data_IF_999939700362
#
_entry.id   IF_999939700362
#
_cell.length_a   1.000
_cell.length_b   1.000
_cell.length_c   1.000
_cell.angle_alpha   90.00
_cell.angle_beta   90.00
_cell.angle_gamma   90.00
#
_symmetry.space_group_name_H-M   'P 1'
#
loop_
_entity.id
_entity.type
_entity.pdbx_description
1 polymer ?
#
# COMPACT_ATOMS: atom_id res chain seq x y z
N UNK A 1 -6.60 -1.80 -9.68
CA UNK A 1 -7.71 -0.89 -10.60
C UNK A 1 -7.00 0.20 -12.40
N UNK A 2 -7.86 -0.18 -12.80
CA UNK A 2 -7.43 0.42 -13.95
C UNK A 2 -8.35 1.74 -14.95
N UNK A 3 -7.71 2.54 -14.30
CA UNK A 3 -8.31 4.06 -14.53
C UNK A 3 -8.80 4.79 -16.26
N UNK A 4 -9.33 5.00 -16.66
CA UNK A 4 -8.70 5.52 -18.04
C UNK A 4 -7.87 6.86 -18.48
N UNK A 5 -7.71 6.83 -19.12
CA UNK A 5 -6.18 8.27 -19.03
C UNK A 5 -6.25 9.40 -18.82
N UNK A 6 -7.91 10.26 -18.65
CA UNK A 6 -8.32 11.26 -17.67
C UNK A 6 -8.57 10.93 -16.12
N UNK A 7 -9.32 10.18 -16.05
CA UNK A 7 -8.89 9.84 -14.55
C UNK A 7 -7.76 9.67 -13.42
N UNK A 8 -7.21 8.76 -14.45
CA UNK A 8 -5.70 8.46 -14.22
C UNK A 8 -4.55 9.94 -13.98
N UNK A 9 -4.85 10.83 -14.72
CA UNK A 9 -3.99 12.03 -14.65
C UNK A 9 -4.91 13.05 -13.41
N UNK A 10 -6.12 12.65 -13.03
CA UNK A 10 -7.14 13.38 -11.64
C UNK A 10 -6.36 12.94 -10.74
N UNK A 11 -6.75 11.41 -10.52
CA UNK A 11 -5.58 10.86 -9.81
C UNK A 11 -4.09 11.45 -9.05
N UNK A 12 -3.24 11.30 -10.35
CA UNK A 12 -2.21 11.67 -10.01
C UNK A 12 -1.86 12.94 -9.45
N UNK A 13 -2.71 14.23 -10.14
CA UNK A 13 -3.17 15.52 -9.87
C UNK A 13 -3.39 15.02 -8.18
N UNK A 14 -4.43 14.38 -7.46
CA UNK A 14 -4.77 14.61 -6.30
C UNK A 14 -3.56 14.23 -5.08
N UNK A 15 -2.79 13.05 -5.66
CA UNK A 15 -1.45 12.21 -4.98
C UNK A 15 -0.90 13.51 -4.98
N UNK A 16 -0.24 14.05 -5.82
CA UNK A 16 0.40 15.38 -5.82
C UNK A 16 0.32 16.63 -4.95
N UNK A 17 -1.20 16.95 -4.94
CA UNK A 17 -1.74 17.57 -4.15
C UNK A 17 -1.96 17.16 -2.53
N UNK A 18 -2.41 16.23 -2.30
CA UNK A 18 -2.24 15.49 -1.06
C UNK A 18 -0.61 15.19 -0.43
N UNK A 19 0.60 15.13 -1.21
CA UNK A 19 2.00 15.25 -1.12
C UNK A 19 2.34 17.07 -0.60
N UNK A 20 1.78 17.72 -1.51
CA UNK A 20 2.10 19.18 -1.07
C UNK A 20 2.08 19.74 0.32
N UNK A 21 0.43 19.66 0.83
CA UNK A 21 -0.21 19.53 1.33
C UNK A 21 0.55 19.31 3.08
N UNK A 22 0.47 17.87 2.85
CA UNK A 22 1.09 16.99 3.68
C UNK A 22 2.47 17.66 4.17
N UNK A 23 3.69 17.60 3.09
CA UNK A 23 4.63 18.30 3.25
C UNK A 23 5.21 19.89 3.98
N UNK A 24 4.11 20.38 3.47
CA UNK A 24 3.64 21.67 3.89
C UNK A 24 3.37 21.87 5.73
N UNK A 25 2.42 20.58 5.20
CA UNK A 25 2.05 20.81 7.16
C UNK A 25 3.46 20.38 8.17
N UNK A 26 4.07 19.20 7.31
CA UNK A 26 5.59 18.28 8.30
C UNK A 26 6.09 19.65 8.30
N UNK A 27 6.43 20.71 7.33
CA UNK A 27 7.41 21.96 7.63
C UNK A 27 7.15 23.13 8.54
N UNK A 28 5.34 22.92 8.79
CA UNK A 28 5.42 24.31 9.50
C UNK A 28 5.19 23.58 11.06
N UNK A 29 4.85 22.12 11.21
CA UNK A 29 4.71 21.48 12.95
C UNK A 29 6.62 21.58 13.27
N UNK A 30 7.94 21.79 12.38
CA UNK A 30 8.97 21.63 12.36
C UNK A 30 9.22 23.10 13.31
N UNK A 31 8.42 24.05 12.84
CA UNK A 31 8.36 25.09 13.42
C UNK A 31 7.98 25.19 14.59
N UNK A 32 6.56 24.74 14.60
CA UNK A 32 5.33 25.28 15.45
C UNK A 32 4.66 24.08 15.84
N UNK A 33 5.16 23.36 16.81
CA UNK A 33 5.13 21.43 17.09
C UNK A 33 3.74 21.59 17.96
N UNK A 34 3.22 22.58 18.35
CA UNK A 34 2.12 21.94 19.20
C UNK A 34 0.69 22.45 18.55
N UNK A 35 0.71 22.50 17.21
CA UNK A 35 -0.47 22.98 16.89
C UNK A 35 -1.26 21.77 16.30
N UNK A 36 -2.75 22.01 16.59
CA UNK A 36 -4.07 20.72 16.56
C UNK A 36 -4.02 20.85 15.21
N UNK A 37 -4.76 19.78 14.26
CA UNK A 37 -4.72 19.46 12.76
C UNK A 37 -5.83 20.36 12.42
N UNK A 38 -6.65 20.64 13.48
CA UNK A 38 -8.06 21.62 12.99
C UNK A 38 -7.76 23.32 12.74
N UNK A 39 -6.27 23.61 13.54
CA UNK A 39 -5.71 24.94 13.17
C UNK A 39 -4.81 24.91 11.88
N UNK A 40 -4.44 23.63 12.13
CA UNK A 40 -3.44 23.96 10.15
C UNK A 40 -4.39 23.34 9.03
N UNK A 41 -5.46 22.57 9.18
CA UNK A 41 -6.75 22.56 8.20
C UNK A 41 -6.76 24.30 7.58
N UNK A 42 -6.82 25.14 8.75
CA UNK A 42 -7.22 26.49 8.42
C UNK A 42 -6.40 27.32 8.05
N UNK A 43 -4.91 27.46 8.41
CA UNK A 43 -3.85 27.81 7.95
C UNK A 43 -3.20 27.18 6.34
N UNK A 44 -3.91 25.65 5.92
CA UNK A 44 -3.29 24.89 4.81
C UNK A 44 -4.59 25.48 3.59
N UNK A 45 -5.35 25.98 4.16
CA UNK A 45 -6.11 26.92 3.05
C UNK A 45 -6.56 28.26 2.82
N UNK A 46 -6.05 28.57 4.11
CA UNK A 46 -5.73 30.15 3.37
C UNK A 46 -3.79 30.83 3.03
N UNK A 47 -3.10 30.02 3.20
CA UNK A 47 -1.69 29.63 2.31
C UNK A 47 -1.84 29.72 0.84
N UNK A 48 -1.23 30.54 0.14
CA UNK A 48 -0.64 31.02 -1.23
C UNK A 48 -0.34 29.67 -1.73
N UNK A 49 -1.36 28.79 -1.87
CA UNK A 49 -1.03 27.34 -2.86
C UNK A 49 -1.04 27.74 -4.43
N UNK A 50 0.35 26.97 -4.85
CA UNK A 50 -0.38 26.27 -6.32
C UNK A 50 -1.96 26.36 -6.52
N UNK A 51 -2.38 26.56 -7.52
CA UNK A 51 -4.04 26.78 -8.36
C UNK A 51 -3.75 24.91 -8.44
N UNK A 52 -2.82 24.14 -9.16
CA UNK A 52 -2.98 22.58 -9.33
C UNK A 52 -2.80 21.98 -7.36
N UNK A 53 -2.85 22.80 -6.94
CA UNK A 53 -3.28 21.83 -5.19
C UNK A 53 -4.66 23.33 -4.91
N UNK A 54 -5.43 23.86 -5.56
CA UNK A 54 -6.46 24.07 -4.83
C UNK A 54 -7.64 23.39 -5.53
N UNK A 55 -7.27 22.62 -6.45
CA UNK A 55 -8.28 21.78 -6.99
C UNK A 55 -8.65 20.24 -5.84
N UNK A 56 -7.82 20.23 -5.54
CA UNK A 56 -7.35 19.03 -4.47
C UNK A 56 -9.15 19.34 -3.36
N UNK A 57 -10.06 18.21 -3.60
CA UNK A 57 -11.18 18.72 -2.89
C UNK A 57 -10.44 18.36 -1.20
N UNK A 58 -11.28 19.14 -0.14
CA UNK A 58 -11.45 19.98 0.86
C UNK A 58 -11.00 18.79 1.84
N UNK A 59 -12.35 17.13 1.87
CA UNK A 59 -11.62 16.59 2.76
C UNK A 59 -10.19 15.65 2.37
N UNK A 60 -9.30 15.80 1.26
CA UNK A 60 -8.41 15.05 1.22
C UNK A 60 -7.57 16.20 1.63
N UNK A 61 -7.56 17.60 1.43
CA UNK A 61 -6.33 18.38 2.30
C UNK A 61 -6.67 18.05 3.95
N UNK A 62 -8.01 18.24 4.43
CA UNK A 62 -7.81 17.55 5.68
C UNK A 62 -7.54 16.34 6.17
N UNK A 63 -7.54 15.43 5.26
CA UNK A 63 -7.06 14.18 5.68
C UNK A 63 -5.46 14.02 5.05
N UNK A 64 -5.17 14.85 4.53
CA UNK A 64 -3.31 15.11 4.53
C UNK A 64 -3.00 15.90 5.62
N UNK A 65 -3.70 16.69 5.67
CA UNK A 65 -2.93 17.13 7.12
C UNK A 65 -2.91 16.87 8.50
N UNK A 66 -3.93 15.65 8.80
CA UNK A 66 -4.05 14.53 9.87
C UNK A 66 -2.72 13.60 9.62
N UNK A 67 -2.57 13.21 8.55
CA UNK A 67 -1.75 12.37 8.37
C UNK A 67 -0.14 12.87 8.37
N UNK A 68 0.17 13.95 8.41
CA UNK A 68 1.29 14.43 8.95
C UNK A 68 1.49 15.37 10.53
N UNK A 69 0.20 15.34 11.17
CA UNK A 69 0.04 15.69 12.56
C UNK A 69 0.63 14.32 13.12
N UNK A 70 -0.48 13.00 12.92
CA UNK A 70 0.15 11.87 12.99
C UNK A 70 1.40 11.29 13.08
N UNK A 71 1.93 11.27 11.41
CA UNK A 71 2.97 11.19 11.64
C UNK A 71 3.86 12.07 11.82
N UNK A 72 4.22 13.36 12.85
CA UNK A 72 4.81 14.26 13.67
C UNK A 72 4.62 13.61 14.78
N UNK A 73 3.92 13.24 15.34
CA UNK A 73 3.72 12.61 16.90
C UNK A 73 3.80 11.17 16.85
N UNK A 74 3.99 10.47 15.97
CA UNK A 74 4.45 9.09 15.78
C UNK A 74 6.39 9.38 16.02
N UNK A 75 6.73 9.91 15.11
CA UNK A 75 8.10 10.37 15.04
C UNK A 75 8.05 10.97 16.32
N UNK A 76 7.61 12.01 16.95
CA UNK A 76 8.31 12.44 18.06
C UNK A 76 8.71 11.30 19.67
N UNK A 77 7.36 10.59 19.71
CA UNK A 77 7.01 9.42 20.00
C UNK A 77 8.37 8.35 20.15
N UNK A 78 9.05 7.97 19.15
CA UNK A 78 9.80 7.79 18.51
C UNK A 78 11.34 8.42 18.74
N UNK A 79 11.35 9.57 19.51
CA UNK A 79 12.51 10.33 19.58
C UNK A 79 13.26 10.48 18.02
N UNK A 80 12.67 10.74 17.47
CA UNK A 80 12.67 11.19 15.88
C UNK A 80 11.89 12.42 15.27
N UNK A 81 12.47 12.85 13.74
CA UNK A 81 12.01 13.87 12.62
C UNK A 81 10.90 13.27 11.94
N UNK A 82 9.74 13.71 11.77
CA UNK A 82 8.99 13.23 10.50
C UNK A 82 9.67 13.22 9.35
N UNK A 83 9.28 12.61 8.06
CA UNK A 83 10.13 12.78 6.65
C UNK A 83 9.05 13.70 6.27
N UNK A 84 9.63 14.27 5.08
CA UNK A 84 8.96 14.71 3.99
C UNK A 84 8.35 13.34 2.72
N UNK A 85 7.59 13.73 2.20
CA UNK A 85 6.94 12.34 1.59
C UNK A 85 7.28 12.81 0.14
N UNK A 86 8.05 11.85 -0.31
CA UNK A 86 8.93 11.87 -1.71
C UNK A 86 7.85 11.91 -3.41
N UNK A 87 7.73 12.50 -4.40
CA UNK A 87 7.48 12.11 -5.71
C UNK A 87 7.77 10.83 -6.16
N UNK A 88 9.08 10.58 -5.60
CA UNK A 88 9.27 9.39 -6.40
C UNK A 88 9.28 8.07 -5.66
N UNK A 89 8.52 8.26 -4.50
CA UNK A 89 8.16 6.86 -3.57
C UNK A 89 7.53 6.20 -4.51
N UNK A 90 7.53 4.68 -4.11
CA UNK A 90 7.27 3.71 -4.43
C UNK A 90 5.53 3.50 -4.55
N UNK A 91 5.34 4.17 -3.50
CA UNK A 91 3.96 3.86 -2.79
C UNK A 91 3.50 5.28 -2.61
N UNK A 92 2.62 5.61 -2.71
CA UNK A 92 1.62 6.87 -2.33
C UNK A 92 -0.37 6.87 -2.30
N UNK A 93 -0.85 7.28 -1.08
CA UNK A 93 -1.88 7.13 -0.96
C UNK A 93 -2.66 8.26 -0.89
N UNK A 94 -3.49 8.43 -0.92
CA UNK A 94 -4.71 9.26 -1.06
C UNK A 94 -5.96 8.93 0.32
N UNK A 95 -6.15 9.25 1.27
CA UNK A 95 -7.34 8.79 2.28
C UNK A 95 -8.42 9.54 1.83
N UNK A 96 -9.63 9.00 1.88
CA UNK A 96 -10.96 9.21 1.48
C UNK A 96 -11.67 9.21 2.99
N UNK A 97 -12.77 10.09 3.78
CA UNK A 97 -13.60 9.89 4.32
C UNK A 97 -14.86 9.12 4.35
N UNK A 98 -15.84 8.72 5.26
CA UNK A 98 -16.84 7.82 5.35
C UNK A 98 -17.84 8.72 3.96
N UNK A 99 -18.17 7.94 2.98
CA UNK A 99 -19.09 8.74 2.37
C UNK A 99 -18.44 9.15 1.16
N UNK A 100 -17.23 9.60 0.74
CA UNK A 100 -16.34 10.04 0.05
C UNK A 100 -16.23 8.82 -1.33
N UNK A 101 -16.85 7.71 -1.40
CA UNK A 101 -16.61 6.96 -2.22
C UNK A 101 -18.78 6.47 -2.20
N UNK A 102 -18.92 6.47 -3.41
CA UNK A 102 -20.75 6.42 -3.46
C UNK A 102 -20.80 5.78 -5.60
N UNK A 103 -21.93 5.47 -5.18
CA UNK A 103 -21.94 4.74 -6.20
C UNK A 103 -20.95 4.00 -7.51
N UNK A 104 -19.99 3.43 -6.73
CA UNK A 104 -18.94 2.58 -7.16
C UNK A 104 -17.56 3.75 -7.43
N UNK A 105 -17.61 5.12 -7.13
CA UNK A 105 -16.34 5.85 -7.29
C UNK A 105 -16.06 6.92 -6.34
N UNK A 106 -15.09 7.05 -6.63
CA UNK A 106 -14.67 8.15 -5.28
C UNK A 106 -14.97 9.65 -6.34
N UNK A 107 -15.75 10.87 -5.09
CA UNK A 107 -16.18 11.67 -5.30
C UNK A 107 -16.78 12.16 -7.18
N UNK A 108 -18.18 11.36 -6.90
CA UNK A 108 -19.09 11.14 -8.16
C UNK A 108 -19.12 12.22 -9.10
N UNK A 109 -19.28 13.38 -8.52
CA UNK A 109 -19.16 14.67 -9.20
C UNK A 109 -17.70 15.21 -9.94
N UNK A 110 -16.73 15.52 -9.24
CA UNK A 110 -15.65 15.50 -10.09
C UNK A 110 -15.02 14.50 -10.88
N UNK A 111 -15.50 13.32 -10.78
CA UNK A 111 -15.22 11.83 -11.49
C UNK A 111 -16.46 11.55 -12.74
N UNK A 112 -17.41 12.76 -12.31
CA UNK A 112 -18.59 12.00 -13.26
C UNK A 112 -18.25 11.85 -15.03
N UNK A 113 -18.41 11.08 -15.42
CA UNK A 113 -18.32 10.56 -16.75
C UNK A 113 -16.83 9.96 -16.97
N UNK A 114 -16.28 10.10 -15.81
CA UNK A 114 -14.59 8.83 -15.71
C UNK A 114 -14.54 7.69 -15.39
N UNK A 115 -14.43 6.90 -15.68
CA UNK A 115 -14.59 5.26 -15.45
C UNK A 115 -13.18 4.41 -15.59
N UNK A 116 -12.99 3.47 -14.32
CA UNK A 116 -11.87 2.53 -14.19
C UNK A 116 -12.97 1.27 -13.91
N UNK A 117 -11.78 0.27 -14.93
CA UNK A 117 -11.94 -1.08 -14.78
C UNK A 117 -11.38 -1.71 -13.19
N UNK A 118 -12.02 -2.90 -12.70
CA UNK A 118 -11.46 -3.42 -11.55
C UNK A 118 -10.99 -4.88 -11.82
N UNK A 119 -10.06 -5.95 -11.14
CA UNK A 119 -10.41 -7.07 -11.31
C UNK A 119 -11.19 -8.05 -10.76
N UNK A 120 -11.39 -7.32 -9.21
CA UNK A 120 -12.54 -7.94 -8.71
C UNK A 120 -13.73 -6.88 -8.58
N UNK A 121 -14.72 -7.43 -7.38
CA UNK A 121 -15.86 -6.66 -7.43
C UNK A 121 -15.34 -5.63 -6.41
N UNK A 122 -15.96 -4.32 -6.67
CA UNK A 122 -16.08 -3.67 -5.63
C UNK A 122 -17.04 -3.17 -5.28
N UNK A 123 -17.38 -2.88 -4.15
CA UNK A 123 -19.09 -2.46 -3.44
C UNK A 123 -19.29 -0.74 -4.33
N UNK A 124 -20.56 -0.55 -3.77
CA UNK A 124 -21.14 0.48 -4.48
C UNK A 124 -21.00 1.76 -3.31
N UNK A 125 -20.64 1.07 -2.21
CA UNK A 125 -20.39 2.62 -1.29
C UNK A 125 -19.49 1.99 -0.22
N UNK A 126 -18.81 2.24 0.70
CA UNK A 126 -18.11 1.86 1.47
C UNK A 126 -18.72 2.32 3.41
N UNK A 127 -18.77 1.62 4.37
CA UNK A 127 -19.04 2.05 5.22
C UNK A 127 -18.13 2.95 6.00
N UNK A 128 -16.95 2.27 5.56
CA UNK A 128 -16.07 2.94 6.22
C UNK A 128 -14.75 3.87 5.28
N UNK A 129 -14.04 4.27 5.93
CA UNK A 129 -12.97 5.98 5.10
C UNK A 129 -12.62 4.39 4.15
N UNK A 130 -12.35 5.19 2.94
CA UNK A 130 -11.60 4.12 1.66
C UNK A 130 -10.07 4.44 1.86
N UNK A 131 -9.35 4.45 0.59
CA UNK A 131 -7.95 4.93 0.22
C UNK A 131 -7.61 4.24 -1.15
N UNK A 132 -7.45 5.66 -2.35
CA UNK A 132 -7.07 4.93 -3.47
C UNK A 132 -5.27 4.96 -3.20
N UNK A 133 -4.72 3.87 -3.13
CA UNK A 133 -3.02 3.74 -3.70
C UNK A 133 -2.00 3.71 -4.82
N UNK A 134 -1.50 4.09 -4.94
CA UNK A 134 -0.69 4.21 -6.50
C UNK A 134 0.88 3.20 -5.57
N UNK A 135 0.78 2.52 -5.95
CA UNK A 135 1.76 0.89 -5.77
C UNK A 135 2.73 0.64 -7.52
N UNK A 136 3.72 0.93 -7.19
CA UNK A 136 4.38 0.47 -8.28
C UNK A 136 3.94 0.68 -9.64
N UNK A 137 3.38 1.79 -9.85
CA UNK A 137 2.44 2.10 -10.98
C UNK A 137 1.45 1.39 -11.59
N UNK A 138 0.76 1.06 -10.48
CA UNK A 138 -0.39 0.00 -9.90
C UNK A 138 -1.71 1.23 -9.43
N UNK A 139 -2.73 1.30 -9.69
CA UNK A 139 -3.94 1.92 -8.69
C UNK A 139 -4.45 0.76 -7.82
N UNK A 140 -4.68 0.58 -6.71
CA UNK A 140 -5.72 -0.01 -5.60
C UNK A 140 -6.44 0.47 -4.82
N UNK A 141 -7.35 0.36 -4.62
CA UNK A 141 -8.55 0.97 -3.77
C UNK A 141 -8.63 -0.17 -2.67
N UNK A 142 -8.53 0.55 -1.43
CA UNK A 142 -8.58 0.08 0.02
C UNK A 142 -10.02 0.27 0.16
N UNK A 143 -10.85 -1.01 0.40
CA UNK A 143 -12.34 -0.82 1.47
C UNK A 143 -12.20 -1.48 2.43
N UNK A 144 -12.29 -1.41 3.64
CA UNK A 144 -12.27 -1.39 4.98
C UNK A 144 -13.28 -2.52 5.02
N UNK A 145 -13.40 -3.06 5.71
CA UNK A 145 -14.42 -4.11 5.56
C UNK A 145 -14.53 -5.01 7.37
N UNK A 146 -15.62 -4.65 8.49
CA UNK A 146 -15.67 -5.01 9.65
C UNK A 146 -15.96 -6.43 9.73
N UNK A 147 -15.23 -7.41 10.17
CA UNK A 147 -15.72 -8.97 10.53
C UNK A 147 -15.81 -9.39 11.32
N UNK A 148 -16.69 -10.00 12.32
CA UNK A 148 -16.65 -10.29 13.68
C UNK A 148 -15.78 -11.38 13.40
N UNK A 149 -15.28 -11.57 14.56
CA UNK A 149 -14.10 -13.03 14.89
C UNK A 149 -14.54 -14.36 15.16
N UNK A 150 -14.28 -15.26 13.98
CA UNK A 150 -15.18 -16.35 13.63
C UNK A 150 -14.50 -17.42 14.94
N UNK A 151 -15.29 -17.92 15.38
CA UNK A 151 -14.61 -19.06 16.74
C UNK A 151 -13.88 -20.49 15.98
N UNK A 152 -13.03 -21.24 16.06
CA UNK A 152 -12.20 -22.17 15.23
C UNK A 152 -12.73 -23.18 16.56
N UNK A 153 -13.57 -24.32 15.39
CA UNK A 153 -13.75 -25.65 15.47
C UNK A 153 -13.26 -26.68 15.93
N UNK A 154 -11.70 -26.33 15.43
CA UNK A 154 -10.70 -27.12 15.16
C UNK A 154 -10.05 -27.44 16.79
N UNK A 155 -9.53 -28.73 16.73
CA UNK A 155 -9.38 -29.28 18.19
C UNK A 155 -7.57 -29.67 17.43
N UNK A 156 -7.33 -30.19 16.60
CA UNK A 156 -5.78 -30.10 16.16
C UNK A 156 -4.45 -29.22 16.37
N UNK A 157 -2.95 -29.85 16.85
CA UNK A 157 -2.63 -29.10 17.26
C UNK A 157 -1.07 -29.42 16.10
N UNK A 158 -0.62 -28.11 16.28
CA UNK A 158 0.46 -28.24 14.94
C UNK A 158 2.04 -27.49 15.65
N UNK A 159 3.18 -28.24 15.13
CA UNK A 159 4.60 -27.20 15.78
C UNK A 159 5.24 -27.05 14.36
N UNK A 160 5.33 -25.46 14.15
CA UNK A 160 5.98 -25.03 12.87
C UNK A 160 7.58 -25.44 12.95
N UNK A 161 8.23 -25.25 11.83
CA UNK A 161 9.88 -25.06 11.51
C UNK A 161 9.66 -24.50 9.90
N UNK A 162 10.81 -23.45 10.06
CA UNK A 162 10.53 -22.67 8.48
C UNK A 162 11.77 -23.04 8.39
N UNK A 163 11.83 -23.35 6.92
CA UNK A 163 12.96 -24.15 6.19
C UNK A 163 13.56 -23.50 5.10
N UNK A 164 14.24 -23.79 4.52
CA UNK A 164 14.42 -23.21 3.08
C UNK A 164 14.65 -24.03 2.02
N UNK A 165 14.51 -25.26 1.74
CA UNK A 165 14.17 -26.51 1.04
C UNK A 165 12.65 -26.52 0.88
N UNK A 166 11.60 -26.00 2.10
CA UNK A 166 10.35 -26.08 2.37
C UNK A 166 10.24 -24.98 2.89
N UNK A 167 9.18 -24.05 2.83
CA UNK A 167 9.32 -22.77 3.51
C UNK A 167 9.33 -23.10 4.96
N UNK A 168 7.76 -24.05 4.97
CA UNK A 168 7.46 -24.29 6.48
C UNK A 168 7.41 -25.87 6.21
N UNK A 169 7.78 -26.57 7.86
CA UNK A 169 7.57 -27.70 7.65
C UNK A 169 6.80 -27.71 9.19
N UNK A 170 5.57 -28.50 9.25
CA UNK A 170 5.04 -28.83 10.52
C UNK A 170 4.85 -30.11 10.90
N UNK A 171 4.18 -30.58 12.11
CA UNK A 171 4.63 -32.13 12.90
C UNK A 171 3.53 -31.53 13.78
N UNK A 172 2.17 -32.61 13.51
CA UNK A 172 1.28 -32.36 14.42
C UNK A 172 1.25 -33.50 15.61
N UNK A 173 2.04 -34.70 15.68
CA UNK A 173 2.21 -35.39 16.55
C UNK A 173 2.08 -36.47 15.47
N UNK A 174 1.63 -37.18 14.34
CA UNK A 174 0.98 -38.27 13.41
C UNK A 174 1.62 -37.90 11.91
N UNK A 175 1.48 -36.61 10.87
CA UNK A 175 2.20 -36.29 10.10
C UNK A 175 2.58 -35.82 10.02
N UNK A 176 3.87 -35.15 9.18
CA UNK A 176 4.52 -34.31 8.72
C UNK A 176 4.10 -33.43 7.33
N UNK A 177 3.68 -31.83 7.47
CA UNK A 177 3.31 -30.82 7.11
C UNK A 177 4.42 -30.34 5.95
N UNK A 178 4.54 -30.49 4.51
CA UNK A 178 5.88 -29.91 3.87
C UNK A 178 5.06 -28.34 3.16
N UNK A 179 4.94 -27.32 3.70
CA UNK A 179 4.52 -25.88 2.47
C UNK A 179 5.74 -25.78 1.56
N UNK A 180 5.74 -25.43 0.26
CA UNK A 180 6.77 -24.83 -0.72
C UNK A 180 7.86 -25.52 -0.99
N UNK A 181 7.22 -27.00 -0.61
CA UNK A 181 8.67 -27.42 -1.19
C UNK A 181 8.67 -27.35 -2.99
N UNK A 182 9.95 -27.19 -3.00
CA UNK A 182 10.66 -27.21 -4.09
C UNK A 182 10.25 -25.83 -5.50
N UNK A 183 9.48 -24.58 -4.69
CA UNK A 183 8.78 -23.61 -4.96
C UNK A 183 10.15 -22.49 -5.21
N UNK A 184 10.71 -22.83 -4.43
CA UNK A 184 12.25 -21.48 -3.90
C UNK A 184 12.99 -21.51 -5.60
N UNK A 185 12.82 -22.90 -6.20
CA UNK A 185 13.97 -22.33 -7.47
C UNK A 185 12.94 -21.53 -8.33
N UNK A 186 11.77 -21.31 -8.80
CA UNK A 186 10.98 -20.38 -9.16
C UNK A 186 11.30 -18.86 -8.90
N UNK A 187 11.67 -19.05 -7.76
CA UNK A 187 11.60 -17.27 -7.03
C UNK A 187 13.06 -16.98 -7.47
N UNK A 188 14.21 -17.95 -7.25
CA UNK A 188 15.41 -17.75 -7.47
C UNK A 188 15.70 -17.14 -9.06
N UNK A 189 15.06 -18.06 -10.06
CA UNK A 189 15.34 -17.78 -11.65
C UNK A 189 14.49 -15.72 -11.32
N UNK A 190 14.00 -15.82 -10.70
CA UNK A 190 13.70 -14.04 -10.83
C UNK A 190 14.33 -12.99 -10.47
N UNK A 191 14.94 -13.86 -9.39
CA UNK A 191 16.41 -12.62 -8.67
C UNK A 191 17.67 -13.01 -9.09
N UNK A 192 17.77 -13.96 -10.23
CA UNK A 192 19.00 -13.69 -11.19
C UNK A 192 18.28 -13.55 -12.19
N UNK A 193 17.44 -13.20 -12.93
CA UNK A 193 17.07 -12.28 -14.04
C UNK A 193 16.89 -10.69 -13.55
N UNK A 194 16.66 -10.44 -12.56
CA UNK A 194 16.60 -8.97 -11.67
C UNK A 194 18.12 -8.51 -11.45
N UNK A 195 18.97 -9.15 -10.63
CA UNK A 195 20.22 -9.42 -11.02
C UNK A 195 20.71 -9.10 -12.25
N UNK A 196 20.55 -9.68 -13.40
CA UNK A 196 21.20 -9.49 -14.25
C UNK A 196 20.70 -8.06 -15.41
N UNK A 197 19.57 -7.94 -14.91
CA UNK A 197 18.77 -6.76 -15.32
C UNK A 197 19.31 -5.08 -14.94
N UNK A 198 19.93 -5.45 -13.24
CA UNK A 198 20.43 -4.41 -12.51
C UNK A 198 21.77 -4.11 -13.23
N UNK A 199 22.64 -5.13 -13.22
CA UNK A 199 23.53 -5.30 -14.02
C UNK A 199 23.95 -4.53 -15.10
N UNK A 200 22.58 -4.62 -16.25
CA UNK A 200 22.29 -4.20 -17.33
C UNK A 200 22.44 -2.46 -17.08
N UNK A 201 21.58 -2.29 -16.36
CA UNK A 201 21.16 -0.64 -16.10
C UNK A 201 22.09 0.14 -15.37
N UNK A 202 23.14 -0.53 -14.90
CA UNK A 202 24.44 0.04 -14.62
C UNK A 202 25.43 0.60 -14.85
N UNK A 203 25.42 -0.33 -16.52
CA UNK A 203 26.59 -0.20 -17.65
C UNK A 203 25.76 0.89 -18.86
N UNK A 204 24.87 0.67 -18.62
CA UNK A 204 24.10 1.60 -19.80
C UNK A 204 23.89 2.77 -19.70
N UNK A 205 24.69 3.35 -20.89
CA UNK A 205 24.31 5.08 -21.48
C UNK A 205 22.95 6.04 -21.44
N UNK A 206 22.67 4.75 -21.79
CA UNK A 206 20.92 5.62 -22.55
C UNK A 206 20.11 5.57 -21.78
N UNK A 207 19.99 6.95 -21.30
CA UNK A 207 18.85 7.73 -20.49
C UNK A 207 17.61 6.71 -20.70
N UNK A 208 16.98 6.69 -21.60
CA UNK A 208 15.64 6.09 -22.15
C UNK A 208 15.67 3.99 -21.99
N UNK A 209 16.91 3.44 -22.14
CA UNK A 209 16.90 1.93 -22.03
C UNK A 209 17.14 1.84 -20.29
N UNK A 210 17.87 2.85 -19.78
CA UNK A 210 17.70 2.68 -18.37
C UNK A 210 16.14 2.82 -16.88
N UNK A 211 15.75 3.65 -18.09
CA UNK A 211 14.06 3.89 -17.41
C UNK A 211 13.44 2.67 -17.60
N UNK A 212 13.10 2.41 -19.11
CA UNK A 212 12.63 0.98 -19.13
C UNK A 212 13.11 -0.06 -18.80
N UNK A 213 14.57 -0.54 -18.43
CA UNK A 213 14.37 -1.32 -17.94
C UNK A 213 14.20 -1.77 -16.16
N UNK A 214 14.94 -0.71 -15.35
CA UNK A 214 13.99 0.09 -14.12
C UNK A 214 12.81 0.03 -13.96
N UNK A 215 11.61 -0.05 -15.31
CA UNK A 215 9.93 -0.41 -14.98
C UNK A 215 10.07 -1.77 -15.22
N UNK A 216 10.84 -2.50 -15.48
CA UNK A 216 10.86 -4.34 -15.73
C UNK A 216 11.34 -4.73 -14.51
N UNK A 217 12.60 -3.95 -14.02
CA UNK A 217 12.67 -4.31 -12.66
C UNK A 217 12.07 -4.60 -11.64
N UNK A 218 11.20 -3.46 -11.37
CA UNK A 218 9.74 -2.72 -10.22
C UNK A 218 8.95 -4.00 -10.79
N UNK A 219 8.54 -4.40 -12.35
CA UNK A 219 7.84 -5.54 -12.31
C UNK A 219 7.98 -6.80 -12.02
N UNK A 220 9.33 -7.34 -11.81
CA UNK A 220 9.59 -8.27 -11.19
C UNK A 220 9.51 -8.72 -9.97
N UNK A 221 10.46 -7.44 -9.18
CA UNK A 221 10.36 -7.22 -7.54
C UNK A 221 8.83 -7.57 -7.22
N UNK A 222 7.86 -6.43 -7.84
CA UNK A 222 6.21 -6.87 -7.61
C UNK A 222 5.99 -8.41 -7.98
N UNK A 223 5.86 -9.27 -9.25
CA UNK A 223 6.14 -11.03 -9.39
C UNK A 223 7.00 -11.18 -7.86
N UNK A 224 7.74 -11.03 -7.68
CA UNK A 224 8.52 -11.83 -6.42
C UNK A 224 8.07 -11.66 -5.15
N UNK A 225 7.62 -10.34 -5.05
CA UNK A 225 6.79 -10.02 -3.76
C UNK A 225 5.41 -11.22 -3.77
N UNK A 226 4.55 -10.83 -4.85
CA UNK A 226 3.33 -11.75 -4.87
C UNK A 226 3.18 -13.25 -4.55
N UNK A 227 4.18 -13.40 -5.28
CA UNK A 227 4.29 -14.79 -4.89
C UNK A 227 4.81 -15.52 -3.67
N UNK A 228 5.43 -14.73 -2.75
CA UNK A 228 5.90 -15.32 -1.60
C UNK A 228 4.15 -14.79 -0.88
N UNK A 229 4.09 -13.55 -1.38
CA UNK A 229 2.11 -13.07 -0.74
C UNK A 229 1.79 -14.07 -0.58
N UNK A 230 1.25 -14.67 -1.91
CA UNK A 230 0.29 -15.94 -2.01
C UNK A 230 1.05 -17.29 -1.21
N UNK A 231 2.10 -17.36 -1.09
CA UNK A 231 2.44 -19.02 -0.43
C UNK A 231 1.67 -18.65 0.75
N UNK A 232 2.45 -16.96 1.52
CA UNK A 232 2.26 -16.77 2.94
C UNK A 232 0.91 -16.73 3.07
N UNK A 233 -0.45 -16.49 2.33
CA UNK A 233 -1.58 -16.56 2.55
C UNK A 233 -2.47 -17.53 2.25
N UNK A 234 -2.03 -18.35 1.85
CA UNK A 234 -2.22 -19.86 1.66
C UNK A 234 -2.04 -20.49 2.46
N UNK A 235 -0.86 -20.55 2.85
CA UNK A 235 -0.06 -20.86 4.19
C UNK A 235 -0.75 -20.92 5.28
N UNK A 236 -1.20 -19.76 5.91
CA UNK A 236 -1.76 -18.95 7.07
C UNK A 236 -3.18 -19.12 6.67
N UNK A 237 -3.73 -19.68 5.56
CA UNK A 237 -5.47 -19.95 5.61
C UNK A 237 -5.23 -21.50 5.91
N UNK A 238 -4.52 -22.29 5.51
CA UNK A 238 -4.51 -23.92 5.41
C UNK A 238 -4.39 -24.13 6.88
N UNK A 239 -3.55 -23.67 8.01
CA UNK A 239 -2.91 -23.89 9.33
C UNK A 239 -4.22 -22.89 9.96
N UNK A 240 -5.11 -22.50 9.78
CA UNK A 240 -6.11 -21.68 10.84
C UNK A 240 -7.54 -22.62 10.47
N UNK A 241 -7.47 -22.96 9.52
CA UNK A 241 -8.58 -23.74 9.04
C UNK A 241 -8.40 -25.30 9.46
N UNK A 242 -7.05 -25.93 10.04
CA UNK A 242 -7.19 -27.25 10.32
C UNK A 242 -6.86 -26.92 11.29
N UNK A 243 -6.24 -26.65 12.44
CA UNK A 243 -5.68 -26.14 13.51
C UNK A 243 -5.87 -25.17 14.64
N UNK A 244 -5.94 -25.63 15.53
CA UNK A 244 -6.73 -25.16 16.62
C UNK A 244 -5.38 -24.28 17.55
N UNK A 245 -4.47 -24.84 17.79
CA UNK A 245 -3.05 -24.64 18.42
C UNK A 245 -1.88 -24.43 17.56
N UNK A 246 -1.24 -23.27 17.22
CA UNK A 246 -0.01 -23.24 16.40
C UNK A 246 0.61 -22.77 17.02
N UNK A 247 2.51 -24.19 16.87
CA UNK A 247 3.40 -22.99 17.88
C UNK A 247 4.09 -22.74 17.01
N UNK A 248 4.84 -21.68 17.01
CA UNK A 248 5.74 -21.17 16.40
C UNK A 248 7.33 -21.54 16.70
N UNK A 249 8.40 -21.60 15.93
CA UNK A 249 9.47 -21.29 16.97
C UNK A 249 9.57 -19.66 17.07
N UNK A 250 10.71 -19.68 18.17
CA UNK A 250 11.20 -18.60 18.77
C UNK A 250 12.75 -18.47 18.30
#
# INVERSE_FOLDING_TARGET
>A
MYPCKKLHQLWKKWLAAYRWIYNWTIAYLRNKPNLSAFSLQALAREENRPDWVKELPGHQLQEAVADAVDAHKQAKANIGNASFKSCRAFDQVIKFKVGNFKNGTWYCQATKGLEFKSAEKIPQQCRYGTQLLYQKGLWFGVFPEYREPTETSQTGVIALDPGVRSFLTGYDGSTILEIGKNDIGRINRLCTHLDNLMSKIARSDHKRQRYQMRKAATRIRGKIQNLIKDLHNKSASFLVKNYKLIFLPT
#
